data_IF_855517998727
#
_entry.id   IF_855517998727
#
_cell.length_a   1.000
_cell.length_b   1.000
_cell.length_c   1.000
_cell.angle_alpha   90.00
_cell.angle_beta   90.00
_cell.angle_gamma   90.00
#
_symmetry.space_group_name_H-M   'P 1'
#
loop_
_entity.id
_entity.type
_entity.pdbx_description
1 polymer ?
#
# COMPACT_ATOMS: atom_id res chain seq x y z
N UNK A 1 3.57 55.73 -50.34
CA UNK A 1 3.94 54.58 -50.31
C UNK A 1 4.88 54.02 -48.77
N UNK A 2 4.09 53.82 -47.74
CA UNK A 2 4.78 53.08 -46.59
C UNK A 2 5.02 51.82 -46.72
N UNK A 3 5.79 51.15 -46.05
CA UNK A 3 5.96 49.87 -45.99
C UNK A 3 6.13 49.49 -44.68
N UNK A 4 4.89 48.84 -44.19
CA UNK A 4 4.66 48.19 -42.32
C UNK A 4 5.26 47.16 -42.82
N UNK A 5 6.59 47.12 -42.19
CA UNK A 5 7.41 45.57 -42.08
C UNK A 5 6.35 44.64 -40.54
N UNK A 6 6.41 43.56 -40.78
CA UNK A 6 5.48 42.60 -39.50
C UNK A 6 6.48 42.12 -38.59
N UNK A 7 5.85 42.47 -37.18
CA UNK A 7 6.97 42.35 -36.02
C UNK A 7 6.83 40.76 -35.97
N UNK A 8 7.87 39.95 -35.63
CA UNK A 8 8.11 38.72 -35.57
C UNK A 8 7.77 38.71 -33.60
N UNK A 9 6.89 37.81 -33.59
CA UNK A 9 6.85 37.47 -32.07
C UNK A 9 8.07 36.05 -31.92
N UNK A 10 8.76 36.49 -31.04
CA UNK A 10 9.82 35.27 -30.67
C UNK A 10 9.37 35.02 -29.32
N UNK A 11 8.76 34.03 -29.38
CA UNK A 11 7.87 32.82 -28.51
C UNK A 11 9.45 32.57 -27.89
N UNK A 12 9.63 32.96 -26.66
CA UNK A 12 10.96 32.58 -26.11
C UNK A 12 9.96 30.85 -25.48
N UNK A 13 10.29 29.91 -25.28
CA UNK A 13 10.02 28.62 -24.93
C UNK A 13 10.95 28.66 -23.72
N UNK A 14 10.37 29.21 -22.16
CA UNK A 14 10.94 28.79 -21.16
C UNK A 14 11.19 27.24 -20.71
N UNK A 15 12.36 26.78 -21.25
CA UNK A 15 13.06 25.14 -20.61
C UNK A 15 12.48 25.27 -19.47
N UNK A 16 11.25 24.60 -18.86
CA UNK A 16 11.20 24.69 -17.65
C UNK A 16 12.62 23.44 -17.40
N UNK A 17 13.22 23.77 -16.33
CA UNK A 17 14.48 23.39 -15.52
C UNK A 17 14.11 21.76 -15.45
N UNK A 18 14.82 20.78 -15.78
CA UNK A 18 14.47 19.42 -15.11
C UNK A 18 14.13 19.14 -13.75
N UNK A 19 13.40 19.36 -13.54
CA UNK A 19 13.04 19.20 -11.48
C UNK A 19 13.85 18.07 -11.40
N UNK A 20 14.74 18.82 -10.04
CA UNK A 20 15.81 18.04 -9.49
C UNK A 20 15.07 16.68 -8.95
N UNK A 21 15.82 15.36 -9.40
CA UNK A 21 15.49 14.58 -9.07
C UNK A 21 15.73 14.16 -7.13
N UNK A 22 13.99 14.04 -6.95
CA UNK A 22 13.59 13.59 -5.63
C UNK A 22 14.53 12.69 -4.79
N UNK A 23 15.10 13.86 -3.81
CA UNK A 23 16.77 12.50 -3.26
C UNK A 23 15.24 11.62 -2.05
N UNK A 24 15.52 10.83 -1.86
CA UNK A 24 15.10 9.62 -1.01
C UNK A 24 15.78 10.25 0.53
N UNK A 25 15.20 10.22 1.57
CA UNK A 25 15.68 10.92 3.02
C UNK A 25 16.85 10.33 3.24
N UNK A 26 18.19 10.86 3.68
CA UNK A 26 19.41 10.12 3.84
C UNK A 26 19.48 9.46 5.14
N UNK A 27 18.22 9.40 6.21
CA UNK A 27 18.03 9.00 7.51
C UNK A 27 17.33 8.05 7.59
N UNK A 28 16.31 7.49 6.02
CA UNK A 28 15.25 6.75 5.61
C UNK A 28 15.51 5.52 5.89
N UNK A 29 16.78 4.81 6.48
CA UNK A 29 16.52 3.42 7.00
C UNK A 29 17.03 3.38 8.16
N UNK A 30 17.75 4.79 8.82
CA UNK A 30 17.35 4.40 10.02
C UNK A 30 16.02 5.07 10.94
N UNK A 31 15.02 5.29 10.10
CA UNK A 31 13.72 5.78 10.56
C UNK A 31 12.90 4.32 11.01
N UNK A 32 13.22 3.80 9.07
CA UNK A 32 12.44 2.12 9.35
C UNK A 32 13.13 1.60 10.43
N UNK A 33 14.60 1.13 10.35
CA UNK A 33 15.02 -0.04 10.96
C UNK A 33 15.13 0.79 12.83
N UNK A 34 14.39 2.01 13.32
CA UNK A 34 13.76 2.27 14.43
C UNK A 34 12.46 2.16 14.51
N UNK A 35 11.27 2.03 13.34
CA UNK A 35 10.08 2.12 13.76
C UNK A 35 10.15 0.47 14.33
N UNK A 36 10.82 -0.53 13.05
CA UNK A 36 11.08 -2.23 13.89
C UNK A 36 11.31 -2.25 15.07
N UNK A 37 12.40 -1.63 15.57
CA UNK A 37 12.76 -1.94 17.17
C UNK A 37 11.69 -1.88 17.90
N UNK A 38 10.87 -0.60 17.59
CA UNK A 38 9.95 -0.15 18.84
C UNK A 38 9.14 -0.83 18.70
N UNK A 39 8.25 -1.74 17.06
CA UNK A 39 7.31 -2.68 17.16
C UNK A 39 8.09 -3.76 17.85
N UNK A 40 9.15 -3.90 17.56
CA UNK A 40 9.71 -5.68 17.78
C UNK A 40 9.17 -5.33 19.70
N UNK A 41 9.39 -4.60 20.15
CA UNK A 41 9.14 -4.17 21.70
C UNK A 41 8.15 -4.13 22.56
N UNK A 42 7.36 -4.18 21.22
CA UNK A 42 5.29 -4.59 21.34
C UNK A 42 5.23 -5.97 21.48
N UNK A 43 5.32 -7.08 23.05
CA UNK A 43 4.41 -7.92 22.56
C UNK A 43 3.05 -8.40 21.65
N UNK A 44 3.56 -9.13 20.78
CA UNK A 44 2.14 -8.85 20.26
C UNK A 44 0.87 -9.18 20.37
N UNK A 45 0.76 -10.29 21.24
CA UNK A 45 -0.39 -11.11 21.97
C UNK A 45 -1.64 -11.15 21.31
N UNK A 46 -1.47 -12.01 19.81
CA UNK A 46 -2.32 -12.18 19.33
C UNK A 46 -3.12 -13.38 19.75
N UNK A 47 -4.72 -13.43 19.44
CA UNK A 47 -5.73 -13.64 19.64
C UNK A 47 -6.60 -14.05 18.39
N UNK A 48 -6.83 -15.49 18.32
CA UNK A 48 -7.59 -16.31 17.28
C UNK A 48 -9.11 -16.61 17.86
N UNK A 49 -10.19 -16.18 17.24
CA UNK A 49 -11.54 -16.48 17.58
C UNK A 49 -12.01 -17.45 16.53
N UNK A 50 -12.73 -18.16 16.59
CA UNK A 50 -13.30 -18.96 15.44
C UNK A 50 -14.57 -17.69 14.63
N UNK A 51 -14.69 -18.12 13.32
CA UNK A 51 -15.18 -17.18 12.27
C UNK A 51 -16.43 -18.55 11.74
N UNK A 52 -17.21 -18.55 12.10
CA UNK A 52 -17.94 -19.72 12.15
C UNK A 52 -19.20 -19.19 10.60
N UNK A 53 -19.39 -17.74 10.68
CA UNK A 53 -20.01 -17.67 9.28
C UNK A 53 -18.97 -17.60 8.08
N UNK A 54 -17.81 -17.52 7.86
CA UNK A 54 -17.02 -17.53 6.59
C UNK A 54 -15.98 -19.11 6.62
N UNK A 55 -16.62 -20.28 7.82
CA UNK A 55 -15.50 -21.11 7.55
C UNK A 55 -16.68 -22.31 7.25
N UNK A 56 -16.14 -23.06 6.29
CA UNK A 56 -16.71 -24.09 5.74
C UNK A 56 -15.80 -25.80 5.45
N UNK A 57 -16.03 -26.90 4.86
CA UNK A 57 -15.61 -27.89 4.84
C UNK A 57 -14.06 -27.54 3.76
N UNK A 58 -13.79 -26.40 3.15
CA UNK A 58 -12.85 -26.58 2.36
C UNK A 58 -11.54 -25.43 3.14
N UNK A 59 -12.09 -24.31 3.55
CA UNK A 59 -11.40 -23.21 4.71
C UNK A 59 -11.81 -22.86 5.99
N UNK A 60 -11.26 -22.78 6.88
CA UNK A 60 -11.08 -22.28 8.43
C UNK A 60 -10.80 -20.87 8.53
N UNK A 61 -11.83 -19.65 8.85
CA UNK A 61 -11.71 -18.78 8.90
C UNK A 61 -11.69 -18.23 10.15
N UNK A 62 -10.85 -17.32 11.01
CA UNK A 62 -10.40 -16.45 12.03
C UNK A 62 -10.82 -15.14 12.77
N UNK A 63 -11.43 -14.69 13.38
CA UNK A 63 -11.34 -13.33 13.61
C UNK A 63 -10.15 -13.22 14.67
N UNK A 64 -9.11 -12.25 13.98
CA UNK A 64 -7.61 -12.13 15.14
C UNK A 64 -7.57 -10.61 15.19
N UNK A 65 -7.24 -10.72 16.20
CA UNK A 65 -6.70 -9.22 16.81
C UNK A 65 -5.13 -9.14 17.63
N UNK A 66 -4.17 -8.69 17.14
CA UNK A 66 -2.97 -8.08 17.81
C UNK A 66 -2.57 -7.00 18.08
N UNK A 67 -1.42 -6.80 18.98
CA UNK A 67 -1.05 -5.44 19.02
C UNK A 67 0.23 -5.37 18.64
N UNK A 68 -0.22 -3.70 17.94
CA UNK A 68 0.88 -3.02 16.92
C UNK A 68 1.41 -1.62 17.50
N UNK A 69 2.50 -0.98 17.45
CA UNK A 69 3.05 0.21 17.73
C UNK A 69 2.03 0.41 19.09
N UNK A 70 1.23 1.56 19.22
CA UNK A 70 -0.05 1.76 20.02
C UNK A 70 -1.19 1.83 20.39
N UNK A 71 -1.85 0.15 19.32
CA UNK A 71 -3.04 -0.09 18.89
C UNK A 71 -3.23 -1.44 18.65
N UNK A 72 -4.43 -1.54 19.38
CA UNK A 72 -4.69 -3.17 18.77
C UNK A 72 -5.55 -2.98 17.52
N UNK A 73 -5.00 -4.12 16.41
CA UNK A 73 -5.11 -3.92 14.83
C UNK A 73 -6.25 -5.64 14.94
N UNK A 74 -7.67 -5.16 14.00
CA UNK A 74 -8.34 -6.54 13.95
C UNK A 74 -7.98 -6.60 12.49
N UNK A 75 -8.16 -8.37 12.09
CA UNK A 75 -7.84 -8.51 11.00
C UNK A 75 -8.96 -9.97 11.04
N UNK A 76 -8.61 -10.40 9.66
CA UNK A 76 -9.69 -12.04 9.30
C UNK A 76 -8.73 -12.70 8.87
N UNK A 77 -8.47 -13.74 9.25
CA UNK A 77 -7.56 -14.90 9.17
C UNK A 77 -8.01 -15.70 8.08
N UNK A 78 -8.08 -16.52 6.82
CA UNK A 78 -8.79 -17.73 6.29
C UNK A 78 -7.15 -18.61 6.06
N UNK A 79 -7.44 -19.79 6.09
CA UNK A 79 -7.00 -20.70 5.59
C UNK A 79 -7.58 -22.22 4.97
N UNK A 80 -6.68 -22.77 4.06
CA UNK A 80 -7.07 -24.32 4.00
C UNK A 80 -7.36 -24.94 5.16
N UNK A 81 -8.82 -25.56 5.46
CA UNK A 81 -9.46 -26.67 6.44
C UNK A 81 -8.71 -28.09 6.25
N UNK A 82 -7.42 -28.17 6.00
CA UNK A 82 -6.40 -29.08 6.15
C UNK A 82 -4.92 -29.09 6.00
N UNK A 83 -4.61 -29.85 6.68
CA UNK A 83 -3.11 -30.38 7.17
C UNK A 83 -2.52 -29.77 6.44
N UNK A 84 -0.84 -29.05 7.16
CA UNK A 84 0.06 -28.89 5.56
C UNK A 84 0.48 -27.60 6.29
N UNK A 85 1.73 -27.12 5.32
CA UNK A 85 1.97 -25.53 5.42
C UNK A 85 1.83 -25.28 4.10
N UNK A 86 1.37 -23.77 4.09
CA UNK A 86 0.45 -22.87 3.18
C UNK A 86 1.50 -21.96 2.45
N UNK A 87 1.94 -21.25 1.76
CA UNK A 87 2.30 -20.38 1.54
C UNK A 87 0.63 -19.30 1.94
N UNK A 88 1.40 -17.61 2.41
CA UNK A 88 0.69 -17.19 3.15
C UNK A 88 0.52 -15.59 2.16
N UNK A 89 -0.60 -14.60 2.15
CA UNK A 89 -0.95 -13.50 1.77
C UNK A 89 -1.38 -12.42 2.74
N UNK A 90 -0.50 -11.57 3.04
CA UNK A 90 -0.92 -10.29 3.73
C UNK A 90 -1.72 -9.47 2.44
N UNK A 91 -3.00 -9.05 2.96
CA UNK A 91 -4.04 -7.95 2.13
C UNK A 91 -4.01 -6.83 3.31
N UNK A 92 -3.07 -5.81 1.85
CA UNK A 92 -3.27 -4.55 2.72
C UNK A 92 -4.66 -3.71 2.76
N UNK A 93 -5.35 -3.09 3.25
CA UNK A 93 -6.87 -2.78 3.35
C UNK A 93 -6.40 -0.83 2.66
N UNK A 94 -7.74 -1.12 1.45
CA UNK A 94 -7.65 0.32 0.88
C UNK A 94 -8.43 1.38 1.78
N UNK A 95 -8.46 2.49 1.43
CA UNK A 95 -9.08 3.52 2.07
C UNK A 95 -10.15 3.35 2.42
N UNK A 96 -10.35 2.53 3.43
CA UNK A 96 -11.72 2.31 3.77
C UNK A 96 -11.97 2.09 5.09
N UNK A 97 -13.29 2.23 4.81
CA UNK A 97 -14.50 2.30 7.01
C UNK A 97 -15.06 1.49 6.81
N UNK A 98 -14.79 -0.06 6.03
CA UNK A 98 -16.11 -1.05 5.64
C UNK A 98 -15.43 -2.24 6.69
N UNK A 99 -16.57 -3.06 7.13
CA UNK A 99 -15.94 -4.06 7.66
C UNK A 99 -14.80 -5.02 6.73
N UNK A 100 -14.06 -5.92 7.78
CA UNK A 100 -12.87 -6.70 7.03
C UNK A 100 -13.62 -8.03 6.36
N UNK A 101 -13.19 -7.77 4.83
CA UNK A 101 -13.46 -9.33 3.83
C UNK A 101 -13.02 -10.59 4.73
N UNK A 102 -13.94 -11.49 4.62
CA UNK A 102 -12.98 -12.87 4.92
C UNK A 102 -12.37 -13.60 3.34
N UNK A 103 -10.97 -13.14 3.64
CA UNK A 103 -10.18 -13.61 2.45
C UNK A 103 -10.38 -15.11 2.11
N UNK A 104 -11.64 -15.82 1.53
CA UNK A 104 -11.62 -17.06 1.54
C UNK A 104 -11.24 -17.56 -0.02
N UNK A 105 -11.42 -17.09 -0.93
CA UNK A 105 -10.98 -17.25 -2.17
C UNK A 105 -9.53 -17.55 -2.31
N UNK A 106 -8.60 -16.84 -1.51
CA UNK A 106 -7.21 -16.74 -1.07
C UNK A 106 -6.95 -18.76 -0.69
N UNK A 107 -7.89 -19.05 0.43
CA UNK A 107 -7.63 -20.14 0.93
C UNK A 107 -8.50 -21.31 0.50
N UNK A 108 -8.96 -21.12 -0.41
CA UNK A 108 -10.02 -22.08 -1.24
C UNK A 108 -8.75 -22.47 -2.35
N UNK A 109 -7.73 -21.56 -2.90
CA UNK A 109 -6.90 -21.70 -3.76
C UNK A 109 -5.18 -22.11 -3.17
N UNK A 110 -5.59 -22.59 -1.72
CA UNK A 110 -4.38 -23.14 -0.75
C UNK A 110 -3.41 -22.36 -0.41
N UNK A 111 -3.66 -21.14 -0.54
CA UNK A 111 -2.99 -20.12 0.31
C UNK A 111 -3.48 -19.76 1.47
N UNK A 112 -2.78 -19.30 2.31
CA UNK A 112 -3.16 -18.79 4.11
C UNK A 112 -3.53 -17.25 3.88
N UNK A 113 -4.59 -16.66 4.22
CA UNK A 113 -4.56 -15.45 3.84
C UNK A 113 -4.84 -14.37 5.41
N UNK A 114 -3.94 -13.49 5.67
CA UNK A 114 -4.63 -12.25 6.15
C UNK A 114 -5.07 -11.18 5.94
N UNK A 115 -6.65 -10.61 6.32
CA UNK A 115 -6.80 -9.09 6.29
C UNK A 115 -6.93 -8.47 7.16
N UNK A 116 -5.97 -7.55 7.46
CA UNK A 116 -6.65 -6.58 8.38
C UNK A 116 -6.73 -5.28 7.79
N UNK A 117 -7.18 -4.29 9.12
CA UNK A 117 -7.90 -3.26 9.45
C UNK A 117 -6.40 -1.92 9.47
N UNK A 118 -6.07 -1.00 8.24
CA UNK A 118 -5.50 0.42 8.74
C UNK A 118 -5.41 0.81 10.02
N UNK A 119 -7.00 1.38 10.58
CA UNK A 119 -7.16 1.93 11.37
C UNK A 119 -7.99 1.24 12.60
N UNK A 120 -8.71 0.19 12.56
CA UNK A 120 -9.29 -0.52 13.64
C UNK A 120 -11.29 0.25 13.20
N UNK A 121 -11.38 0.70 12.36
CA UNK A 121 -12.71 0.90 11.64
C UNK A 121 -13.88 0.30 12.44
N UNK A 122 -13.69 -1.31 12.47
CA UNK A 122 -15.18 -2.06 12.78
C UNK A 122 -15.18 -2.28 13.97
N UNK A 123 -14.15 -1.94 15.03
CA UNK A 123 -14.33 -2.49 16.12
C UNK A 123 -14.28 -1.40 17.17
N UNK A 124 -13.60 -0.33 17.57
CA UNK A 124 -13.63 0.45 18.21
C UNK A 124 -13.41 2.17 17.65
N UNK A 125 -14.48 2.35 17.00
CA UNK A 125 -15.08 3.93 16.36
C UNK A 125 -14.24 4.38 18.03
N UNK A 126 -14.84 4.62 19.00
CA UNK A 126 -14.70 5.30 20.13
C UNK A 126 -13.19 5.80 20.26
N UNK A 127 -12.34 5.01 19.56
CA UNK A 127 -10.73 5.63 19.61
C UNK A 127 -10.75 6.35 18.62
N UNK A 128 -10.95 6.30 17.38
CA UNK A 128 -11.02 7.46 16.12
C UNK A 128 -12.52 7.93 15.43
N UNK A 129 -13.06 8.67 16.42
CA UNK A 129 -13.95 9.34 15.79
C UNK A 129 -14.02 9.98 14.20
N UNK A 130 -15.02 8.98 13.73
CA UNK A 130 -14.98 9.22 11.93
C UNK A 130 -15.44 11.10 11.69
N UNK A 131 -15.15 11.34 12.60
CA UNK A 131 -15.38 12.96 12.31
C UNK A 131 -14.28 13.68 10.97
N UNK A 132 -13.20 12.97 11.13
CA UNK A 132 -12.74 13.39 9.70
C UNK A 132 -12.16 11.73 9.28
N UNK A 133 -12.84 11.65 8.23
CA UNK A 133 -12.67 10.35 7.44
C UNK A 133 -11.46 10.43 6.65
N UNK A 134 -11.13 11.53 6.38
CA UNK A 134 -9.32 11.80 5.74
C UNK A 134 -8.27 11.26 6.87
N UNK A 135 -8.00 10.52 7.40
CA UNK A 135 -6.39 10.57 7.85
C UNK A 135 -5.09 10.93 7.60
N UNK A 136 -5.27 11.13 5.81
CA UNK A 136 -4.50 11.42 5.25
C UNK A 136 -3.65 12.77 5.96
N UNK A 137 -4.03 13.33 6.63
CA UNK A 137 -3.21 14.43 7.19
C UNK A 137 -2.67 14.60 8.55
N UNK A 138 -3.25 13.47 9.28
CA UNK A 138 -2.79 13.03 10.69
C UNK A 138 -1.53 12.91 11.02
N UNK A 139 -0.77 13.69 11.69
CA UNK A 139 0.94 14.33 11.82
C UNK A 139 1.19 14.53 10.79
N UNK A 140 0.79 14.73 9.75
CA UNK A 140 1.61 15.14 8.16
C UNK A 140 2.62 16.17 7.97
N UNK A 141 2.87 17.21 9.28
CA UNK A 141 4.10 17.64 9.42
C UNK A 141 5.55 16.78 10.39
N UNK A 142 4.82 16.18 10.84
CA UNK A 142 6.76 14.89 11.19
C UNK A 142 6.47 13.54 10.87
N UNK A 143 7.61 12.98 9.86
CA UNK A 143 7.41 11.25 10.20
C UNK A 143 7.27 10.90 11.12
N UNK A 144 7.79 10.94 12.58
CA UNK A 144 7.42 9.87 13.49
C UNK A 144 5.80 10.30 13.90
N UNK A 145 5.48 11.00 13.97
CA UNK A 145 3.92 11.31 14.01
C UNK A 145 2.84 11.24 12.87
N UNK A 146 3.56 11.11 11.74
CA UNK A 146 2.21 10.68 10.84
C UNK A 146 1.66 9.76 10.19
N UNK A 147 0.64 9.16 10.10
CA UNK A 147 -0.49 8.11 10.65
C UNK A 147 0.30 7.03 9.70
N UNK A 148 0.53 7.42 8.51
CA UNK A 148 1.67 6.09 7.75
C UNK A 148 2.72 5.90 8.29
N UNK A 149 2.98 5.72 9.78
CA UNK A 149 4.14 5.41 10.04
C UNK A 149 3.36 4.09 10.44
N UNK A 150 2.07 4.03 11.52
CA UNK A 150 1.11 3.72 12.52
C UNK A 150 0.62 2.41 11.28
N UNK A 151 0.62 2.53 10.19
CA UNK A 151 -0.03 2.06 9.08
C UNK A 151 0.89 1.02 8.52
N UNK A 152 2.29 1.81 7.89
CA UNK A 152 3.19 0.28 7.63
C UNK A 152 3.57 -0.74 8.73
N UNK A 153 3.64 -0.25 10.40
CA UNK A 153 4.10 -0.74 11.37
C UNK A 153 2.98 -1.73 11.61
N UNK A 154 1.04 -1.64 11.26
CA UNK A 154 0.59 -2.63 11.50
C UNK A 154 0.49 -3.93 10.23
N UNK A 155 0.85 -3.48 8.74
CA UNK A 155 1.09 -4.31 7.88
C UNK A 155 2.40 -5.22 8.40
N UNK A 156 3.72 -5.02 8.89
CA UNK A 156 4.73 -5.35 9.39
C UNK A 156 4.12 -6.55 10.78
N UNK A 157 3.93 -6.10 11.27
CA UNK A 157 3.06 -7.03 12.61
C UNK A 157 2.53 -7.79 11.59
N UNK A 158 1.33 -7.67 11.00
CA UNK A 158 0.99 -8.93 9.62
C UNK A 158 1.46 -9.70 9.63
N UNK A 159 2.69 -9.34 8.95
CA UNK A 159 3.75 -10.30 8.41
C UNK A 159 4.07 -11.15 9.41
N UNK A 160 4.83 -10.35 11.01
CA UNK A 160 5.19 -10.93 11.84
C UNK A 160 4.53 -12.23 12.64
N UNK A 161 2.72 -11.92 12.34
CA UNK A 161 1.69 -13.02 12.95
C UNK A 161 1.65 -14.10 11.88
N UNK A 162 1.68 -13.93 10.30
CA UNK A 162 1.59 -14.73 9.42
C UNK A 162 2.72 -15.37 9.69
N UNK A 163 3.84 -15.53 10.20
CA UNK A 163 5.72 -15.80 10.49
C UNK A 163 5.20 -16.58 11.38
N UNK A 164 4.29 -16.21 12.24
CA UNK A 164 4.43 -17.36 13.38
C UNK A 164 3.67 -18.11 13.17
N UNK A 165 2.59 -18.34 12.45
CA UNK A 165 1.77 -19.34 12.38
C UNK A 165 2.15 -20.71 11.96
N UNK A 166 1.90 -21.80 12.83
CA UNK A 166 2.54 -23.44 12.47
C UNK A 166 2.23 -23.79 11.18
N UNK A 167 1.23 -23.76 10.31
CA UNK A 167 0.44 -23.78 9.08
C UNK A 167 0.86 -23.02 7.92
N UNK A 168 1.88 -21.94 8.46
CA UNK A 168 2.07 -20.80 7.03
C UNK A 168 4.24 -21.57 7.12
N UNK A 169 4.44 -21.40 6.17
CA UNK A 169 5.65 -21.27 5.30
C UNK A 169 6.22 -20.21 5.27
N UNK A 170 6.72 -19.73 6.47
CA UNK A 170 7.58 -18.18 6.54
C UNK A 170 8.26 -17.71 5.42
N UNK A 171 8.43 -18.86 4.73
CA UNK A 171 9.31 -18.63 3.53
C UNK A 171 8.84 -18.50 2.50
N UNK A 172 7.16 -18.30 2.50
CA UNK A 172 6.64 -17.81 0.69
C UNK A 172 5.66 -17.46 1.53
N UNK A 173 5.68 -15.77 1.95
CA UNK A 173 4.61 -14.86 1.91
C UNK A 173 4.57 -13.65 0.88
N UNK A 174 3.16 -13.31 0.38
CA UNK A 174 3.36 -12.70 -0.30
C UNK A 174 2.50 -11.31 0.44
N UNK A 175 2.28 -10.11 -0.39
CA UNK A 175 1.40 -8.99 0.18
C UNK A 175 0.56 -8.43 -1.56
N UNK A 176 -0.56 -8.14 -0.74
CA UNK A 176 -1.59 -7.88 -1.78
C UNK A 176 -2.15 -6.54 -1.09
N UNK A 177 -2.45 -5.42 -2.00
CA UNK A 177 -3.53 -4.86 -2.07
C UNK A 177 -4.04 -3.54 -3.13
N UNK A 178 -5.40 -3.05 -3.39
CA UNK A 178 -5.21 -1.80 -4.40
C UNK A 178 -5.80 -0.10 -3.29
N UNK A 179 -5.03 0.07 -4.31
CA UNK A 179 -4.81 1.93 -3.90
C UNK A 179 -4.03 2.15 -2.29
N UNK A 180 -4.77 2.46 -1.41
CA UNK A 180 -3.65 2.38 -0.37
C UNK A 180 -3.07 1.48 0.03
N UNK A 181 -3.84 -0.20 -0.22
CA UNK A 181 -3.19 -1.43 -0.03
C UNK A 181 -2.12 -1.79 -1.06
N UNK A 182 -2.23 -1.06 -1.95
CA UNK A 182 -1.17 -1.66 -3.44
C UNK A 182 0.23 -0.45 -2.90
N UNK A 183 -0.05 0.76 -2.56
CA UNK A 183 1.20 1.36 -2.16
C UNK A 183 1.86 0.54 -0.88
N UNK A 184 0.91 0.65 0.07
CA UNK A 184 1.18 -0.52 1.29
C UNK A 184 2.14 -1.90 1.23
N UNK A 185 1.73 -2.47 -0.06
CA UNK A 185 2.31 -3.24 -0.71
C UNK A 185 4.06 -3.35 -0.86
N UNK A 186 4.06 -2.42 -1.79
CA UNK A 186 5.44 -1.63 -2.12
C UNK A 186 5.75 -1.53 -1.36
N UNK A 187 5.65 -0.65 -0.38
CA UNK A 187 6.83 -0.29 1.58
C UNK A 187 6.70 -1.54 1.38
N UNK A 188 6.17 -2.63 1.94
CA UNK A 188 6.62 -3.42 2.94
C UNK A 188 6.85 -4.56 1.77
N UNK A 189 6.62 -5.07 0.60
CA UNK A 189 7.93 -5.93 -0.57
C UNK A 189 9.50 -4.81 0.06
N UNK A 190 9.78 -3.83 0.03
CA UNK A 190 11.04 -3.20 0.13
C UNK A 190 11.43 -2.82 1.24
N UNK A 191 10.62 -3.12 2.75
CA UNK A 191 11.19 -2.92 3.87
C UNK A 191 11.40 -4.11 4.73
N UNK A 192 10.57 -5.62 4.18
CA UNK A 192 10.55 -6.93 4.53
C UNK A 192 11.53 -7.43 3.82
N UNK A 193 12.13 -8.56 3.87
CA UNK A 193 12.84 -9.46 3.04
C UNK A 193 12.00 -10.81 3.35
N UNK A 194 11.19 -10.67 3.79
CA UNK A 194 10.37 -11.76 4.01
C UNK A 194 9.10 -11.91 2.83
N UNK A 195 8.39 -10.59 2.59
CA UNK A 195 8.20 -10.61 1.12
C UNK A 195 9.01 -11.01 0.04
N UNK A 196 7.90 -12.74 -0.57
CA UNK A 196 8.32 -13.11 -1.85
C UNK A 196 8.08 -12.79 -3.36
N UNK A 197 6.99 -12.30 -2.99
CA UNK A 197 5.75 -12.00 -4.23
C UNK A 197 4.82 -10.62 -3.55
N UNK A 198 4.60 -9.92 -4.73
CA UNK A 198 3.74 -8.28 -4.38
C UNK A 198 2.87 -8.54 -5.79
N UNK A 199 1.50 -8.39 -5.52
CA UNK A 199 0.35 -7.61 -6.16
C UNK A 199 0.43 -5.71 -5.66
N UNK A 200 0.23 -5.27 -6.80
CA UNK A 200 -0.21 -3.72 -6.29
C UNK A 200 -0.97 -3.14 -7.28
N UNK A 201 -2.39 -3.26 -6.94
CA UNK A 201 -3.28 -2.33 -7.86
C UNK A 201 -3.46 -0.80 -7.74
N UNK A 202 -3.04 0.05 -8.74
CA UNK A 202 -3.79 1.41 -8.75
C UNK A 202 -2.55 1.82 -7.48
N UNK A 203 -1.58 1.46 -6.90
CA UNK A 203 -0.67 2.34 -5.88
C UNK A 203 -0.80 3.56 -5.49
N UNK A 204 -1.73 4.09 -4.23
CA UNK A 204 -1.12 5.30 -3.85
C UNK A 204 -0.36 5.66 -2.76
N UNK A 205 0.39 6.44 -2.45
CA UNK A 205 2.13 6.89 -1.73
C UNK A 205 3.23 7.28 -3.16
N UNK A 206 2.43 7.03 -4.50
CA UNK A 206 3.45 6.67 -5.42
C UNK A 206 3.76 8.01 -5.79
N UNK A 207 5.07 9.02 -5.72
CA UNK A 207 5.74 9.85 -6.49
C UNK A 207 4.48 10.98 -5.94
N UNK A 208 4.31 11.51 -5.04
CA UNK A 208 4.06 12.55 -3.85
C UNK A 208 4.04 13.85 -4.76
N UNK A 209 5.15 13.77 -5.13
CA UNK A 209 5.45 15.29 -5.95
C UNK A 209 4.19 15.56 -7.52
N UNK A 210 4.46 14.42 -7.96
CA UNK A 210 3.17 14.75 -9.09
C UNK A 210 1.98 14.65 -9.07
N UNK A 211 2.04 13.06 -7.67
CA UNK A 211 0.37 12.90 -7.57
C UNK A 211 -0.31 14.02 -6.55
N UNK A 212 0.46 15.16 -6.02
CA UNK A 212 -0.50 16.25 -5.64
C UNK A 212 -1.22 16.94 -6.50
N UNK A 213 -1.35 16.92 -7.87
CA UNK A 213 -1.78 17.34 -9.36
C UNK A 213 -2.98 16.58 -9.36
N UNK A 214 -3.09 15.53 -9.12
CA UNK A 214 -4.52 14.51 -9.05
C UNK A 214 -5.75 15.40 -8.48
N UNK A 215 -6.96 15.34 -9.57
CA UNK A 215 -7.78 16.18 -8.68
C UNK A 215 -8.89 15.35 -7.58
N UNK A 216 -8.46 14.52 -7.20
CA UNK A 216 -9.64 13.78 -6.31
C UNK A 216 -8.67 13.23 -5.07
N UNK A 217 -9.06 13.37 -3.98
CA UNK A 217 -8.82 12.67 -2.71
C UNK A 217 -8.22 11.10 -2.80
N UNK A 218 -7.43 10.92 -2.10
CA UNK A 218 -6.75 11.71 -0.81
C UNK A 218 -5.82 12.62 -1.46
N UNK A 219 -5.40 13.07 -2.13
CA UNK A 219 -3.96 13.99 -2.98
C UNK A 219 -4.18 14.96 -2.99
N UNK A 220 -5.73 15.36 -3.52
CA UNK A 220 -6.21 16.40 -3.25
C UNK A 220 -6.58 17.48 -1.82
N UNK A 221 -6.45 16.71 -0.53
CA UNK A 221 -7.25 17.02 0.42
C UNK A 221 -5.26 17.31 1.08
N UNK A 222 -4.52 16.77 0.55
CA UNK A 222 -2.93 17.07 1.09
C UNK A 222 -2.58 18.68 -0.17
N UNK A 223 -2.93 18.74 -1.32
CA UNK A 223 -2.97 19.89 -1.81
C UNK A 223 -3.58 21.12 -1.40
N UNK A 224 -4.60 21.13 -0.90
CA UNK A 224 -5.63 21.86 0.12
C UNK A 224 -4.92 22.32 0.77
N UNK A 225 -4.75 21.39 1.83
CA UNK A 225 -3.66 21.71 3.13
C UNK A 225 -2.87 22.21 2.93
N UNK A 226 -1.30 22.32 1.78
CA UNK A 226 -0.29 22.99 1.10
C UNK A 226 -0.69 23.98 0.91
N UNK A 227 -2.06 24.82 0.49
CA UNK A 227 -2.08 25.76 0.24
C UNK A 227 -2.76 26.69 0.81
N UNK A 228 -3.36 26.30 2.26
CA UNK A 228 -4.07 26.85 3.19
C UNK A 228 -2.98 27.06 4.09
N UNK A 229 -1.57 26.00 4.14
CA UNK A 229 -0.08 26.61 5.28
C UNK A 229 1.08 26.08 4.07
N UNK A 230 0.94 27.30 3.59
CA UNK A 230 2.44 27.01 2.32
C UNK A 230 3.58 26.81 3.24
N UNK A 231 3.76 27.66 4.52
CA UNK A 231 5.34 27.61 5.38
C UNK A 231 5.41 26.38 5.55
N UNK A 232 4.55 25.41 6.01
CA UNK A 232 4.72 23.96 5.89
C UNK A 232 5.10 22.72 4.92
N UNK A 233 4.73 23.34 3.58
CA UNK A 233 5.32 22.24 2.42
C UNK A 233 6.39 22.04 2.40
N UNK A 234 7.98 22.33 2.73
CA UNK A 234 8.73 21.86 3.08
C UNK A 234 8.96 20.37 4.48
N UNK A 235 8.24 20.76 5.45
CA UNK A 235 8.46 19.87 6.40
C UNK A 235 7.09 18.77 6.29
N UNK A 236 6.19 19.02 5.35
CA UNK A 236 5.01 18.14 4.31
C UNK A 236 5.92 17.42 3.66
N UNK A 237 6.37 17.80 2.84
CA UNK A 237 6.90 17.18 2.18
C UNK A 237 8.28 16.21 2.25
N UNK A 238 9.21 16.70 3.14
CA UNK A 238 10.01 15.40 3.99
C UNK A 238 9.21 14.44 4.49
N UNK A 239 7.89 14.54 5.29
CA UNK A 239 7.39 13.71 5.74
C UNK A 239 6.60 12.71 4.81
N UNK A 240 6.28 12.88 3.91
CA UNK A 240 5.87 12.65 2.72
C UNK A 240 6.36 11.43 1.97
N UNK A 241 7.95 12.11 1.64
CA UNK A 241 9.16 11.56 1.35
C UNK A 241 9.44 9.85 2.15
N UNK A 242 9.01 9.65 3.28
CA UNK A 242 9.51 8.86 3.85
C UNK A 242 8.55 7.20 3.69
N UNK A 243 6.94 7.97 3.02
CA UNK A 243 6.08 6.96 3.20
C UNK A 243 5.86 6.97 1.12
N UNK A 244 6.79 7.48 0.56
CA UNK A 244 6.66 7.23 -1.03
C UNK A 244 7.21 6.10 -1.50
N UNK A 245 6.21 5.10 -2.18
CA UNK A 245 6.80 3.87 -3.11
C UNK A 245 7.40 4.25 -3.99
N UNK A 246 8.19 4.85 -4.73
CA UNK A 246 9.24 5.17 -5.10
C UNK A 246 10.68 4.76 -4.46
N UNK A 247 10.98 5.31 -3.20
CA UNK A 247 12.06 5.03 -2.46
C UNK A 247 12.56 3.80 -2.01
N UNK A 248 11.43 2.74 -2.37
CA UNK A 248 11.66 1.71 -2.17
C UNK A 248 12.07 0.38 -3.57
N UNK A 249 11.24 0.76 -4.10
CA UNK A 249 10.40 0.21 -5.67
C UNK A 249 12.10 -0.47 -6.56
N UNK A 250 13.03 -0.01 -6.37
CA UNK A 250 14.52 0.11 -6.53
C UNK A 250 14.85 -1.24 -5.27
N UNK A 251 14.47 -1.51 -4.38
CA UNK A 251 15.00 -2.38 -3.62
C UNK A 251 14.31 -3.68 -3.94
N UNK A 252 13.36 -3.78 -4.20
CA UNK A 252 12.53 -5.20 -4.81
C UNK A 252 12.42 -5.96 -5.60
N UNK A 253 13.23 -7.09 -5.16
CA UNK A 253 13.72 -8.20 -6.30
C UNK A 253 12.76 -9.42 -6.28
N UNK A 254 11.63 -9.51 -6.07
CA UNK A 254 11.04 -10.32 -5.88
C UNK A 254 9.41 -10.27 -7.02
N UNK A 255 8.99 -11.15 -7.16
CA UNK A 255 7.91 -11.32 -8.48
C UNK A 255 6.68 -10.31 -7.99
N UNK A 256 6.71 -9.27 -8.94
CA UNK A 256 5.34 -8.24 -8.56
C UNK A 256 4.38 -8.20 -9.70
N UNK A 257 3.60 -8.13 -9.78
CA UNK A 257 2.22 -7.80 -10.53
C UNK A 257 1.58 -6.05 -9.99
N UNK A 258 2.06 -5.28 -11.28
CA UNK A 258 1.33 -4.14 -11.04
C UNK A 258 0.01 -3.61 -11.88
N UNK A 259 -1.10 -3.10 -11.50
CA UNK A 259 -2.22 -3.05 -12.63
C UNK A 259 -2.82 -1.65 -12.22
N UNK A 260 -3.49 -1.24 -13.25
CA UNK A 260 -3.75 -0.02 -13.26
C UNK A 260 -4.92 0.40 -14.24
N UNK A 261 -5.73 0.92 -13.78
CA UNK A 261 -6.78 1.41 -14.27
C UNK A 261 -6.57 2.73 -15.39
N UNK A 262 -6.66 2.67 -17.13
CA UNK A 262 -6.11 3.93 -17.78
C UNK A 262 -6.76 5.26 -17.46
N UNK A 263 -7.85 5.03 -17.33
CA UNK A 263 -8.79 6.40 -16.64
C UNK A 263 -8.93 6.97 -15.15
N UNK A 264 -7.97 6.33 -14.89
CA UNK A 264 -7.86 6.78 -12.99
C UNK A 264 -7.19 8.59 -12.68
N UNK A 265 -8.25 8.57 -12.18
CA UNK A 265 -7.74 10.46 -11.88
C UNK A 265 -7.66 10.63 -10.43
N UNK A 266 -7.57 9.45 -9.64
CA UNK A 266 -6.98 9.14 -8.09
C UNK A 266 -6.01 8.91 -7.62
N UNK A 267 -5.23 7.64 -8.51
CA UNK A 267 -4.21 7.15 -8.81
C UNK A 267 -3.67 7.09 -10.24
N UNK A 268 -3.15 8.34 -10.26
CA UNK A 268 -3.03 8.64 -12.06
C UNK A 268 -2.05 7.32 -12.93
N UNK A 269 -2.33 6.69 -13.80
CA UNK A 269 -1.48 5.73 -14.34
C UNK A 269 0.30 6.11 -14.37
N UNK A 270 0.31 7.28 -14.71
CA UNK A 270 1.82 7.84 -15.12
C UNK A 270 2.50 7.51 -13.74
N UNK A 271 2.06 7.36 -12.47
CA UNK A 271 2.93 7.23 -11.59
C UNK A 271 2.97 5.39 -11.13
N UNK A 272 1.78 4.77 -11.52
CA UNK A 272 2.20 3.19 -11.40
C UNK A 272 3.36 2.83 -12.64
N UNK A 273 3.44 3.18 -13.55
CA UNK A 273 3.91 3.25 -14.27
C UNK A 273 5.82 3.49 -14.24
N UNK A 274 5.72 4.68 -13.31
CA UNK A 274 6.85 5.53 -13.61
C UNK A 274 7.63 4.20 -12.04
N UNK A 275 6.65 4.00 -11.12
CA UNK A 275 7.23 2.54 -9.92
C UNK A 275 7.63 1.62 -10.85
N UNK A 276 6.80 0.79 -11.36
CA UNK A 276 7.02 -0.10 -12.56
C UNK A 276 8.35 0.18 -13.28
N UNK A 277 8.52 0.71 -13.70
CA UNK A 277 9.73 1.57 -14.69
C UNK A 277 11.17 0.87 -13.40
N UNK A 278 11.05 1.77 -12.24
CA UNK A 278 12.16 1.88 -11.31
C UNK A 278 12.21 0.31 -10.39
N UNK A 279 11.17 -0.37 -10.76
CA UNK A 279 11.63 -1.74 -9.70
C UNK A 279 12.15 -2.53 -10.18
N UNK A 280 13.68 -2.58 -9.28
CA UNK A 280 14.72 -3.74 -9.24
C UNK A 280 14.47 -4.78 -9.93
N UNK A 281 12.87 -5.40 -9.86
CA UNK A 281 12.96 -6.79 -10.29
C UNK A 281 13.08 -7.30 -11.28
N UNK A 282 13.49 -8.09 -12.41
CA UNK A 282 13.02 -8.61 -13.97
C UNK A 282 11.90 -9.14 -13.94
N UNK A 283 11.30 -9.98 -12.72
CA UNK A 283 9.90 -10.85 -12.78
C UNK A 283 8.72 -10.01 -12.43
N UNK A 284 8.92 -8.78 -13.25
CA UNK A 284 7.54 -7.41 -13.14
C UNK A 284 6.37 -7.95 -14.35
N UNK A 285 4.99 -7.49 -13.78
CA UNK A 285 4.13 -8.06 -14.94
C UNK A 285 3.47 -5.74 -14.72
N UNK A 286 2.93 -5.94 -15.72
CA UNK A 286 1.88 -4.29 -15.77
C UNK A 286 0.55 -5.12 -16.53
N UNK A 287 -0.52 -5.38 -15.87
CA UNK A 287 -1.31 -5.14 -16.29
C UNK A 287 -2.35 -4.05 -16.39
N UNK A 288 -2.84 -3.22 -17.38
CA UNK A 288 -3.53 -1.98 -18.16
C UNK A 288 -5.21 -2.36 -17.90
N UNK A 289 -5.76 -1.79 -17.64
CA UNK A 289 -7.34 -1.44 -17.76
C UNK A 289 -7.75 -0.31 -18.93
N UNK A 290 -7.61 -0.32 -20.41
CA UNK A 290 -7.74 1.08 -20.49
C UNK A 290 -9.08 1.52 -20.73
N UNK A 291 -9.89 1.09 -20.05
CA UNK A 291 -11.52 2.02 -20.26
C UNK A 291 -11.87 1.70 -18.68
N UNK A 292 -10.92 1.59 -17.38
CA UNK A 292 -11.30 1.20 -16.26
C UNK A 292 -11.00 2.84 -15.51
N UNK A 293 -11.36 3.07 -14.56
CA UNK A 293 -11.08 4.42 -13.90
C UNK A 293 -10.06 3.42 -12.49
N UNK A 294 -10.88 4.26 -11.51
CA UNK A 294 -9.72 3.60 -9.37
C UNK A 294 -10.76 2.65 -9.42
N UNK A 295 -11.72 2.09 -9.55
CA UNK A 295 -12.82 1.53 -9.04
C UNK A 295 -13.36 0.55 -10.02
N UNK A 296 -12.97 0.82 -10.98
CA UNK A 296 -13.96 -0.37 -12.36
C UNK A 296 -13.03 -1.66 -12.38
N UNK A 297 -13.44 -2.96 -12.66
CA UNK A 297 -13.31 -4.37 -12.71
C UNK A 297 -12.82 -5.01 -11.39
N UNK A 298 -13.16 -4.42 -10.95
CA UNK A 298 -12.41 -4.38 -8.99
C UNK A 298 -12.42 -6.42 -8.64
N UNK A 299 -13.36 -6.82 -9.09
CA UNK A 299 -13.34 -8.09 -8.80
C UNK A 299 -12.03 -9.23 -10.23
N UNK A 300 -12.28 -8.37 -11.76
CA UNK A 300 -11.16 -8.93 -12.12
C UNK A 300 -9.96 -8.88 -11.98
N UNK A 301 -9.71 -7.96 -11.73
CA UNK A 301 -8.89 -7.28 -11.34
C UNK A 301 -7.83 -7.84 -9.67
N UNK A 302 -8.62 -8.15 -8.74
CA UNK A 302 -8.55 -8.72 -7.27
C UNK A 302 -8.20 -10.60 -7.95
N UNK A 303 -9.04 -11.20 -8.80
CA UNK A 303 -8.87 -12.64 -9.41
C UNK A 303 -7.28 -12.61 -10.18
N UNK A 304 -6.72 -11.55 -11.00
CA UNK A 304 -5.66 -11.12 -11.46
C UNK A 304 -4.83 -11.63 -10.52
N UNK A 305 -4.71 -10.58 -9.51
CA UNK A 305 -4.20 -10.48 -8.19
C UNK A 305 -3.49 -11.67 -7.67
N UNK A 306 -4.99 -12.88 -6.95
CA UNK A 306 -4.79 -14.14 -6.06
C UNK A 306 -4.25 -15.38 -7.75
N UNK A 307 -4.86 -15.28 -8.65
CA UNK A 307 -3.90 -16.25 -9.58
C UNK A 307 -2.27 -15.87 -9.21
N UNK A 308 -2.13 -14.80 -9.58
CA UNK A 308 -0.11 -14.28 -10.20
C UNK A 308 0.61 -14.69 -8.37
N UNK A 309 -0.24 -14.35 -7.24
CA UNK A 309 -0.07 -14.96 -5.84
C UNK A 309 0.11 -16.42 -6.23
N UNK A 310 -0.38 -16.93 -6.34
CA UNK A 310 -0.40 -18.51 -6.56
C UNK A 310 0.00 -18.95 -7.20
N UNK A 311 0.44 -18.72 -8.12
CA UNK A 311 1.75 -19.16 -9.24
C UNK A 311 3.11 -18.52 -8.84
N UNK A 312 3.14 -17.27 -8.32
CA UNK A 312 4.53 -17.17 -7.83
C UNK A 312 5.07 -17.58 -6.31
N UNK A 313 4.11 -17.68 -5.66
CA UNK A 313 4.03 -18.60 -4.07
C UNK A 313 4.33 -19.93 -4.06
N UNK A 314 3.81 -20.55 -5.05
CA UNK A 314 3.54 -21.79 -5.47
C UNK A 314 5.66 -22.49 -6.14
N UNK A 315 5.86 -21.81 -6.67
CA UNK A 315 7.53 -22.32 -7.04
C UNK A 315 8.13 -22.14 -5.93
N UNK A 316 9.08 -23.45 -5.39
CA UNK A 316 9.76 -24.03 -4.09
C UNK A 316 11.40 -23.26 -4.78
#
# INVERSE_FOLDING_TARGET
MSLLLPARFVLAAALAAPAAARERPKDFDAFWSGTKRELAAVPMNAKLEDDAEHTDKYVACFKVSYASLRRTIHARYCRPARDGKFPAVLINPWYSQGPIPAPTQLAKRGLAALWYQARGFDVDQSTYPLENSWYILEGIGAPDTYVYREIVAHGLRGLDFLASRPEVDARRIGVAGASQGGGLSLLLAGLDPRVRAASADAPFLTDWEESLSAPHSPYADVRKYLAEHPGERAAVMRTLSYFDTLDVVGRIDVPVLFQVGLKDMTCPPAETEKAYRRLKSRRKRLKEYPNADHSDEGAARWGAAEDFLADALSVR
#
